data_IF_146282329419
#
_entry.id   IF_146282329419
#
_cell.length_a   1.000
_cell.length_b   1.000
_cell.length_c   1.000
_cell.angle_alpha   90.00
_cell.angle_beta   90.00
_cell.angle_gamma   90.00
#
_symmetry.space_group_name_H-M   'P 1'
#
loop_
_entity.id
_entity.type
_entity.pdbx_description
1 polymer ?
#
# COMPACT_ATOMS: atom_id res chain seq x y z
N UNK A 1 -10.59 21.86 11.78
CA UNK A 1 -8.94 20.55 11.34
C UNK A 1 -8.84 21.63 10.74
N UNK A 2 -6.97 22.33 10.27
CA UNK A 2 -6.62 22.89 9.48
C UNK A 2 -6.49 22.39 8.34
N UNK A 3 -6.69 22.80 7.12
CA UNK A 3 -6.52 22.15 5.42
C UNK A 3 -5.04 21.89 5.08
N UNK A 4 -4.40 20.89 4.71
CA UNK A 4 -3.13 20.68 4.32
C UNK A 4 -3.02 20.94 3.67
N UNK A 5 -2.25 21.84 2.67
CA UNK A 5 -2.09 22.23 1.22
C UNK A 5 -0.90 21.57 0.88
N UNK A 6 -0.50 20.78 0.23
CA UNK A 6 0.41 20.61 -0.81
C UNK A 6 0.96 21.21 -1.81
N UNK A 7 2.23 22.05 -1.26
CA UNK A 7 2.87 23.51 -1.64
C UNK A 7 4.23 22.83 -1.88
N UNK A 8 5.36 23.80 -2.97
CA UNK A 8 6.79 23.58 -2.53
C UNK A 8 7.50 23.49 -1.66
N UNK A 9 7.23 24.05 -0.41
CA UNK A 9 7.50 23.73 0.67
C UNK A 9 7.56 22.24 1.43
N UNK A 10 6.11 22.39 1.33
CA UNK A 10 5.73 20.51 1.73
C UNK A 10 6.46 19.87 0.84
N UNK A 11 6.44 19.94 -0.26
CA UNK A 11 7.38 18.97 -1.27
C UNK A 11 8.95 18.89 -1.27
N UNK A 12 8.88 19.96 -0.99
CA UNK A 12 10.81 20.02 -0.31
C UNK A 12 10.84 19.21 1.33
N UNK A 13 10.26 19.04 2.07
CA UNK A 13 10.53 18.90 3.44
C UNK A 13 10.28 17.17 2.92
N UNK A 14 9.66 17.12 1.54
CA UNK A 14 8.99 15.16 1.96
C UNK A 14 10.39 14.69 1.19
N UNK A 15 10.65 15.92 0.02
CA UNK A 15 11.74 15.23 -0.23
C UNK A 15 13.58 15.26 0.44
N UNK A 16 13.57 15.84 1.73
CA UNK A 16 14.13 15.87 2.24
C UNK A 16 14.46 14.73 3.41
N UNK A 17 13.18 14.67 3.68
CA UNK A 17 12.86 13.12 4.65
C UNK A 17 13.27 11.88 4.15
N UNK A 18 12.88 11.58 2.83
CA UNK A 18 13.05 10.89 1.31
C UNK A 18 14.23 10.45 1.36
N UNK A 19 15.48 11.83 0.95
CA UNK A 19 16.68 11.52 0.89
C UNK A 19 17.46 11.10 2.07
N UNK A 20 17.18 11.73 3.08
CA UNK A 20 17.90 11.40 4.84
C UNK A 20 17.37 10.23 4.98
N UNK A 21 16.87 9.56 4.94
CA UNK A 21 16.01 8.05 5.75
C UNK A 21 17.13 7.33 5.81
N UNK A 22 17.61 6.89 6.75
CA UNK A 22 18.46 5.55 6.67
C UNK A 22 17.92 4.03 7.17
N UNK A 23 17.98 2.76 6.87
CA UNK A 23 17.37 1.91 6.98
C UNK A 23 17.95 1.27 8.30
N UNK A 24 17.62 0.98 9.19
CA UNK A 24 17.91 0.48 10.12
C UNK A 24 18.83 -0.73 9.53
N UNK A 25 20.14 -1.30 10.63
CA UNK A 25 20.91 -2.93 10.21
C UNK A 25 20.22 -3.57 10.39
N UNK A 26 19.46 -3.66 11.66
CA UNK A 26 18.42 -4.35 12.32
C UNK A 26 17.36 -4.76 11.25
N UNK A 27 16.95 -4.10 10.47
CA UNK A 27 15.72 -4.13 9.77
C UNK A 27 16.09 -4.41 7.94
N UNK A 28 17.70 -4.36 7.67
CA UNK A 28 17.94 -4.36 6.81
C UNK A 28 17.16 -5.67 5.50
N UNK A 29 17.47 -7.03 6.13
CA UNK A 29 16.67 -8.17 5.70
C UNK A 29 15.36 -7.96 5.53
N UNK A 30 14.59 -7.89 6.42
CA UNK A 30 13.26 -7.47 6.62
C UNK A 30 12.77 -6.50 5.25
N UNK A 31 13.40 -5.76 5.18
CA UNK A 31 13.52 -4.39 3.81
C UNK A 31 13.27 -5.30 2.61
N UNK A 32 14.44 -5.46 2.90
CA UNK A 32 14.91 -6.83 1.62
C UNK A 32 13.73 -8.01 0.82
N UNK A 33 13.39 -8.13 2.01
CA UNK A 33 12.29 -9.41 1.77
C UNK A 33 11.23 -8.94 0.78
N UNK A 34 10.25 -7.77 1.89
CA UNK A 34 10.00 -7.20 1.45
C UNK A 34 9.81 -6.55 0.15
N UNK A 35 10.89 -5.76 -0.03
CA UNK A 35 11.05 -5.23 -1.41
C UNK A 35 11.13 -6.92 -2.81
N UNK A 36 11.51 -7.81 -2.20
CA UNK A 36 11.78 -9.13 -3.45
C UNK A 36 10.31 -9.46 -3.68
N UNK A 37 9.32 -9.94 -2.91
CA UNK A 37 8.15 -9.88 -2.64
C UNK A 37 7.48 -8.98 -3.72
N UNK A 38 7.23 -7.75 -3.31
CA UNK A 38 6.80 -6.63 -4.22
C UNK A 38 7.36 -6.55 -5.96
N UNK A 39 8.44 -7.21 -6.07
CA UNK A 39 9.26 -6.58 -7.41
C UNK A 39 8.52 -8.07 -8.22
N UNK A 40 8.33 -9.17 -7.13
CA UNK A 40 7.73 -10.55 -8.08
C UNK A 40 6.43 -10.92 -8.31
N UNK A 41 5.50 -9.39 -7.79
CA UNK A 41 4.15 -9.17 -8.07
C UNK A 41 4.02 -7.99 -8.45
N UNK A 42 5.51 -7.52 -9.36
CA UNK A 42 5.11 -6.19 -9.75
C UNK A 42 3.86 -5.60 -10.82
N UNK A 43 3.64 -6.66 -11.97
CA UNK A 43 2.94 -6.86 -13.19
C UNK A 43 1.53 -6.43 -12.62
N UNK A 44 0.87 -7.19 -11.24
CA UNK A 44 -0.29 -7.05 -10.43
C UNK A 44 -0.50 -5.39 -10.16
N UNK A 45 0.65 -5.23 -9.27
CA UNK A 45 0.35 -3.30 -9.08
C UNK A 45 0.39 -2.63 -9.90
N UNK A 46 1.00 -2.38 -11.05
CA UNK A 46 1.16 -2.06 -12.36
C UNK A 46 -0.27 -2.11 -13.13
N UNK A 47 -0.38 -3.31 -13.49
CA UNK A 47 -2.53 -3.62 -13.42
C UNK A 47 -3.39 -3.21 -12.90
N UNK A 48 -3.10 -3.08 -11.72
CA UNK A 48 -4.23 -2.31 -10.45
C UNK A 48 -3.69 -0.72 -11.02
N UNK A 49 -2.58 0.09 -10.95
CA UNK A 49 -2.11 1.30 -11.13
C UNK A 49 -2.66 1.71 -12.37
N UNK A 50 -2.80 0.94 -13.25
CA UNK A 50 -3.38 1.53 -14.64
C UNK A 50 -4.69 1.56 -14.54
N UNK A 51 -5.38 0.72 -13.74
CA UNK A 51 -6.91 0.95 -13.90
C UNK A 51 -7.79 1.90 -13.79
N UNK A 52 -7.25 2.80 -12.73
CA UNK A 52 -7.45 3.95 -12.85
C UNK A 52 -6.70 5.16 -13.08
N UNK A 53 -7.84 6.50 -13.39
CA UNK A 53 -7.44 7.44 -14.11
C UNK A 53 -7.84 8.32 -13.23
N UNK A 54 -6.70 9.36 -13.43
CA UNK A 54 -5.11 8.94 -14.06
C UNK A 54 -4.81 7.64 -13.23
N UNK A 55 -3.70 7.41 -13.94
CA UNK A 55 -2.89 6.14 -13.30
C UNK A 55 -2.01 6.71 -12.42
N UNK A 56 -2.07 5.83 -10.99
CA UNK A 56 -1.00 6.22 -10.37
C UNK A 56 0.27 5.40 -10.36
N UNK A 57 0.97 5.69 -9.60
CA UNK A 57 2.63 4.94 -9.56
C UNK A 57 2.72 2.93 -8.73
N UNK A 58 2.60 2.35 -9.62
CA UNK A 58 2.43 0.73 -9.05
C UNK A 58 3.07 0.64 -8.05
N UNK A 59 4.21 1.38 -7.24
CA UNK A 59 4.84 0.92 -5.97
C UNK A 59 4.34 1.72 -5.07
N UNK A 60 3.43 3.03 -5.37
CA UNK A 60 2.39 3.38 -4.43
C UNK A 60 1.33 2.33 -4.04
N UNK A 61 0.63 1.39 -4.72
CA UNK A 61 -0.43 0.66 -4.55
C UNK A 61 0.11 -0.55 -3.81
N UNK A 62 1.81 -0.94 -3.81
CA UNK A 62 2.31 -2.07 -3.57
C UNK A 62 2.70 -1.68 -1.85
N UNK A 63 3.01 -0.56 -1.65
CA UNK A 63 3.15 -0.17 -0.18
C UNK A 63 1.93 0.10 0.61
N UNK A 64 1.19 0.68 0.04
CA UNK A 64 -0.15 0.10 0.87
C UNK A 64 -0.60 -0.60 1.02
N UNK A 65 -0.32 -1.90 0.05
CA UNK A 65 -0.96 -3.03 0.23
C UNK A 65 0.07 -4.24 1.28
N UNK A 66 1.58 -3.38 1.38
CA UNK A 66 2.22 -3.94 2.57
C UNK A 66 1.90 -3.20 3.69
N UNK A 67 1.25 -1.93 3.75
CA UNK A 67 0.90 -1.98 5.10
C UNK A 67 -0.64 -2.27 5.61
N UNK A 68 -1.52 -2.54 4.71
CA UNK A 68 -2.88 -2.80 5.18
C UNK A 68 -3.03 -4.42 5.37
N UNK A 69 -1.93 -4.91 4.60
CA UNK A 69 -2.66 -6.14 4.33
C UNK A 69 -1.25 -7.14 4.70
N UNK A 70 -0.40 -6.73 4.55
CA UNK A 70 1.06 -7.32 4.75
C UNK A 70 1.57 -8.22 3.38
N UNK A 71 1.14 -7.57 2.14
CA UNK A 71 1.39 -8.00 0.65
C UNK A 71 0.65 -9.68 0.58
N UNK A 72 -0.15 -10.02 1.31
CA UNK A 72 -1.41 -10.74 0.89
C UNK A 72 -2.02 -10.80 0.03
N UNK A 73 -2.56 -11.38 -0.79
CA UNK A 73 -3.63 -11.48 -1.76
C UNK A 73 -4.65 -12.44 -1.97
N UNK A 74 -4.80 -13.15 -0.85
CA UNK A 74 -6.11 -13.30 -0.15
C UNK A 74 -6.89 -13.08 0.67
N UNK A 75 -6.31 -11.59 1.33
CA UNK A 75 -7.25 -11.13 2.71
C UNK A 75 -7.49 -9.83 1.46
N UNK A 76 -8.68 -9.01 2.50
CA UNK A 76 -9.26 -7.80 2.38
C UNK A 76 -8.15 -6.67 2.22
N UNK A 77 -7.71 -5.75 1.90
CA UNK A 77 -6.82 -4.74 1.87
C UNK A 77 -6.78 -4.23 2.94
N UNK A 78 -8.18 -3.49 3.14
CA UNK A 78 -8.69 -2.75 3.95
C UNK A 78 -8.51 -2.91 5.18
N UNK A 79 -8.82 -4.41 6.01
CA UNK A 79 -8.16 -4.14 7.32
C UNK A 79 -7.51 -5.89 7.37
N UNK A 80 -7.52 -6.80 6.46
CA UNK A 80 -6.45 -7.75 6.58
C UNK A 80 -8.05 -8.91 6.85
N UNK A 81 -8.96 -9.25 6.92
CA UNK A 81 -9.97 -10.06 6.72
C UNK A 81 -9.62 -11.32 5.35
N UNK A 82 -9.87 -11.94 5.68
CA UNK A 82 -10.27 -13.43 4.31
C UNK A 82 -10.73 -13.34 3.36
N UNK A 83 -10.59 -13.10 2.14
CA UNK A 83 -11.63 -12.68 0.89
C UNK A 83 -12.35 -13.85 0.78
N UNK A 84 -12.28 -15.01 1.12
CA UNK A 84 -13.24 -16.02 1.12
C UNK A 84 -14.42 -15.56 1.96
N UNK A 85 -14.44 -14.86 2.72
CA UNK A 85 -15.60 -14.31 3.48
C UNK A 85 -16.28 -12.84 3.61
N UNK A 86 -17.21 -12.21 3.86
CA UNK A 86 -17.51 -10.48 4.20
C UNK A 86 -16.44 -10.79 5.71
N UNK A 87 -16.77 -9.32 5.30
CA UNK A 87 -15.43 -8.52 6.48
C UNK A 87 -16.02 -8.93 7.82
N UNK A 88 -15.48 -9.31 8.65
CA UNK A 88 -15.82 -8.99 10.03
C UNK A 88 -15.44 -8.31 11.23
N UNK A 89 -14.19 -7.69 10.76
CA UNK A 89 -13.52 -6.72 11.82
C UNK A 89 -14.45 -5.13 10.83
N UNK A 90 -13.92 -4.08 11.80
CA UNK A 90 -14.64 -2.54 10.87
C UNK A 90 -13.77 -1.77 9.93
N UNK A 91 -15.04 -2.03 8.58
CA UNK A 91 -16.16 -2.16 8.64
C UNK A 91 -16.63 -3.34 8.15
N UNK A 92 -17.23 -3.74 8.95
CA UNK A 92 -17.73 -5.40 8.83
C UNK A 92 -18.64 -5.21 7.62
N UNK A 93 -19.09 -7.04 7.28
CA UNK A 93 -19.94 -7.58 5.70
C UNK A 93 -19.43 -6.80 4.45
N UNK A 94 -18.26 -6.39 4.22
CA UNK A 94 -18.03 -5.72 3.23
C UNK A 94 -17.51 -7.48 2.18
N UNK A 95 -17.69 -7.22 0.80
CA UNK A 95 -18.56 -6.15 -0.17
C UNK A 95 -19.91 -6.54 0.33
N UNK A 96 -20.80 -5.21 0.50
CA UNK A 96 -21.81 -5.14 0.58
C UNK A 96 -22.95 -6.32 -0.38
N UNK A 97 -22.62 -6.29 -1.56
CA UNK A 97 -22.94 -6.98 -3.00
C UNK A 97 -21.99 -7.56 -3.43
N UNK A 98 -21.90 -8.63 -4.40
CA UNK A 98 -21.06 -9.35 -5.05
C UNK A 98 -20.05 -10.54 -4.45
N UNK A 99 -18.97 -11.18 -5.00
CA UNK A 99 -18.15 -11.73 -4.31
C UNK A 99 -17.26 -11.05 -2.86
N UNK A 100 -17.01 -11.72 -1.88
CA UNK A 100 -16.32 -11.44 -0.72
C UNK A 100 -14.46 -10.88 -1.88
#
# INVERSE_FOLDING_TARGET
MAKIVYDTELKAEYITLFESCIIKSSKLAEVEGIISRIRKNQSRYQAAANAVNPAIPWFFIAAIHSLESSLRFTVHLHNGDPLTNKTVHVPKNRPVSGTP
#
